data_IF_652152576280
#
_entry.id   IF_652152576280
#
_cell.length_a   1.000
_cell.length_b   1.000
_cell.length_c   1.000
_cell.angle_alpha   90.00
_cell.angle_beta   90.00
_cell.angle_gamma   90.00
#
_symmetry.space_group_name_H-M   'P 1'
#
loop_
_entity.id
_entity.type
_entity.pdbx_description
1 polymer ?
#
# COMPACT_ATOMS: atom_id res chain seq x y z
N UNK A 1 22.67 -9.88 10.04
CA UNK A 1 21.52 -10.14 9.51
C UNK A 1 20.46 -8.85 9.74
N UNK A 2 19.13 -8.79 8.58
CA UNK A 2 18.84 -8.16 8.03
C UNK A 2 17.47 -8.37 8.97
N UNK A 3 17.44 -8.16 10.22
CA UNK A 3 15.90 -9.10 10.65
C UNK A 3 14.28 -8.70 10.25
N UNK A 4 14.65 -7.64 9.84
CA UNK A 4 12.95 -6.72 9.48
C UNK A 4 13.02 -5.61 8.18
N UNK A 5 12.44 -7.03 7.14
CA UNK A 5 12.33 -5.45 5.83
C UNK A 5 10.88 -5.35 5.93
N UNK A 6 10.90 -3.81 5.47
CA UNK A 6 9.73 -3.42 4.93
C UNK A 6 8.92 -3.40 3.85
N UNK A 7 8.15 -4.07 3.24
CA UNK A 7 7.17 -4.11 1.79
C UNK A 7 6.24 -2.45 1.67
N UNK A 8 6.60 -2.47 0.24
CA UNK A 8 5.25 -1.16 0.27
C UNK A 8 4.56 -1.94 -0.49
N UNK A 9 2.83 -1.81 0.06
CA UNK A 9 1.90 -1.61 -0.54
C UNK A 9 0.89 -0.62 -0.70
N UNK A 10 -0.05 -1.31 -1.86
CA UNK A 10 -1.32 -0.27 -2.35
C UNK A 10 -2.36 -1.18 -1.41
N UNK A 11 -3.11 0.30 -0.18
CA UNK A 11 -4.07 -0.14 0.23
C UNK A 11 -5.27 0.68 -0.92
N UNK A 12 -6.22 0.01 -1.02
CA UNK A 12 -7.19 0.76 -1.49
C UNK A 12 -8.78 0.16 -0.81
N UNK A 13 -9.59 1.43 -0.80
CA UNK A 13 -11.05 1.40 -0.35
C UNK A 13 -11.87 1.69 -1.21
N UNK A 14 -12.70 0.67 -1.50
CA UNK A 14 -13.87 0.66 -2.77
C UNK A 14 -15.24 1.40 -1.90
N UNK A 15 -16.44 2.36 -1.81
CA UNK A 15 -16.88 3.04 -1.29
C UNK A 15 -17.84 3.29 -2.55
N UNK A 16 -19.14 2.24 -2.28
CA UNK A 16 -20.04 2.92 -3.59
C UNK A 16 -21.72 2.95 -3.17
N UNK A 17 -22.67 2.84 -3.96
CA UNK A 17 -24.25 3.22 -3.21
C UNK A 17 -24.42 1.76 -3.08
N UNK A 18 -24.54 1.12 -1.62
CA UNK A 18 -25.38 0.19 -1.02
C UNK A 18 -24.08 -1.43 -0.77
N UNK A 19 -22.79 -0.99 -0.70
CA UNK A 19 -21.82 -1.62 -0.17
C UNK A 19 -21.69 -1.52 0.99
N UNK A 20 -21.28 -2.66 1.75
CA UNK A 20 -20.11 -2.20 2.84
C UNK A 20 -18.78 -2.18 2.61
N UNK A 21 -17.90 -0.99 3.44
CA UNK A 21 -16.53 -0.63 2.55
C UNK A 21 -15.97 -2.02 2.66
N UNK A 22 -15.65 -2.18 1.29
CA UNK A 22 -14.31 -3.35 0.72
C UNK A 22 -12.74 -2.74 1.00
N UNK A 23 -12.59 -3.18 1.41
CA UNK A 23 -10.54 -2.77 1.86
C UNK A 23 -10.04 -3.86 0.83
N UNK A 24 -8.65 -3.49 0.05
CA UNK A 24 -7.96 -4.56 -0.54
C UNK A 24 -6.50 -3.90 -0.06
N UNK A 25 -5.47 -5.15 -0.32
CA UNK A 25 -4.06 -5.06 0.01
C UNK A 25 -3.52 -5.40 -0.86
N UNK A 26 -2.51 -5.10 -1.31
CA UNK A 26 -1.30 -5.40 -2.60
C UNK A 26 0.24 -4.94 -2.69
N UNK A 27 0.79 -5.96 -2.43
CA UNK A 27 2.37 -5.87 -2.67
C UNK A 27 2.61 -5.68 -3.81
N UNK A 28 3.22 -4.45 -3.73
CA UNK A 28 4.19 -3.74 -4.66
C UNK A 28 5.38 -4.31 -5.58
N UNK A 29 5.92 -5.27 -4.16
CA UNK A 29 7.14 -6.39 -4.77
C UNK A 29 8.35 -5.39 -4.37
N UNK A 30 8.24 -4.46 -3.30
CA UNK A 30 9.11 -3.68 -3.45
C UNK A 30 9.76 -3.79 -1.61
N UNK A 31 10.86 -4.05 -1.79
CA UNK A 31 10.99 -4.07 0.05
C UNK A 31 12.13 -3.05 0.45
N UNK A 32 12.17 -2.47 1.53
CA UNK A 32 13.11 -1.37 2.37
C UNK A 32 13.85 -2.26 3.22
N UNK A 33 14.80 -1.79 3.76
CA UNK A 33 15.61 -2.36 4.69
C UNK A 33 15.37 -1.67 6.20
N UNK A 34 14.98 -0.18 5.33
CA UNK A 34 14.46 0.42 6.90
C UNK A 34 13.28 0.89 7.20
N UNK A 35 12.01 1.46 7.93
CA UNK A 35 10.74 1.61 7.82
C UNK A 35 10.92 3.01 7.53
N UNK A 36 12.09 3.84 7.68
CA UNK A 36 11.86 5.36 7.37
C UNK A 36 12.27 5.38 5.70
N UNK A 37 13.11 4.52 4.83
CA UNK A 37 13.20 4.53 3.41
C UNK A 37 11.97 3.94 2.72
N UNK A 38 11.13 3.26 3.48
CA UNK A 38 10.17 2.36 3.12
C UNK A 38 8.56 3.90 3.20
N UNK A 39 8.50 4.76 4.29
CA UNK A 39 7.82 5.59 4.79
C UNK A 39 7.85 6.96 3.54
N UNK A 40 8.87 6.85 3.38
CA UNK A 40 9.29 8.31 2.92
C UNK A 40 8.96 8.24 1.06
N UNK A 41 9.13 6.53 0.43
CA UNK A 41 9.35 6.23 -0.88
C UNK A 41 7.42 6.28 -0.68
N UNK A 42 6.33 5.43 0.06
CA UNK A 42 5.05 6.29 0.26
C UNK A 42 4.68 7.32 0.12
N UNK A 43 5.06 8.41 1.24
CA UNK A 43 5.11 9.57 1.20
C UNK A 43 5.07 9.97 0.20
N UNK A 44 6.33 10.10 -0.68
CA UNK A 44 6.46 10.40 -1.92
C UNK A 44 5.46 10.06 -3.21
N UNK A 45 4.99 8.89 -2.98
CA UNK A 45 3.98 8.41 -4.17
C UNK A 45 2.36 8.98 -3.76
N UNK A 46 2.29 9.25 -1.72
CA UNK A 46 0.86 9.62 -1.74
C UNK A 46 0.76 11.20 -2.03
N UNK A 47 2.21 12.07 -2.62
CA UNK A 47 1.68 12.94 -2.54
C UNK A 47 1.93 13.38 -4.55
N UNK A 48 1.33 12.72 -5.28
CA UNK A 48 1.59 12.46 -6.48
C UNK A 48 -0.10 12.79 -6.63
N UNK A 49 -0.79 13.79 -7.68
CA UNK A 49 -1.29 14.42 -8.22
C UNK A 49 -2.72 12.78 -8.18
N UNK A 50 -4.12 12.83 -7.85
CA UNK A 50 -5.15 11.53 -8.15
C UNK A 50 -4.88 11.20 -9.32
N UNK A 51 -4.78 11.70 -10.57
CA UNK A 51 -4.32 11.42 -11.83
C UNK A 51 -3.89 10.66 -11.95
N UNK A 52 -2.22 10.85 -11.48
CA UNK A 52 -1.35 10.01 -11.83
C UNK A 52 -1.38 8.60 -10.95
N UNK A 53 -2.43 8.32 -9.98
CA UNK A 53 -2.53 7.32 -9.04
C UNK A 53 -3.60 7.04 -9.36
N UNK A 54 -4.83 7.06 -9.90
CA UNK A 54 -6.18 6.68 -10.33
C UNK A 54 -6.04 6.50 -11.57
N UNK A 55 -5.39 6.16 -12.41
CA UNK A 55 -5.66 6.07 -13.78
C UNK A 55 -6.48 4.47 -13.64
N UNK A 56 -7.58 4.53 -14.68
CA UNK A 56 -8.63 3.87 -14.62
C UNK A 56 -9.11 3.03 -13.19
N UNK A 57 -9.19 4.00 -12.26
CA UNK A 57 -9.85 3.88 -11.11
C UNK A 57 -11.40 4.08 -10.94
N UNK A 58 -12.55 3.44 -10.63
CA UNK A 58 -13.89 3.78 -10.84
C UNK A 58 -14.07 4.85 -9.86
N UNK A 59 -15.40 5.56 -9.75
CA UNK A 59 -15.40 6.66 -8.91
C UNK A 59 -15.76 6.42 -7.61
N UNK A 60 -15.38 6.37 -6.29
CA UNK A 60 -15.20 5.72 -4.81
C UNK A 60 -14.46 4.76 -4.75
N UNK A 61 -13.62 5.13 -5.68
CA UNK A 61 -11.94 4.01 -5.42
C UNK A 61 -11.07 5.39 -4.50
N UNK A 62 -10.72 5.09 -3.07
CA UNK A 62 -9.34 5.52 -2.70
C UNK A 62 -8.41 4.73 -2.75
N UNK A 63 -7.47 5.06 -3.01
CA UNK A 63 -5.72 4.54 -2.81
C UNK A 63 -4.33 5.30 -2.01
N UNK A 64 -3.80 4.51 -1.46
CA UNK A 64 -2.66 4.94 -0.70
C UNK A 64 -1.53 4.41 -0.42
N UNK A 65 -0.65 4.85 -0.34
CA UNK A 65 0.87 3.38 -0.51
C UNK A 65 1.14 3.19 1.28
N UNK A 66 1.28 2.35 1.49
CA UNK A 66 1.55 1.93 2.57
C UNK A 66 2.74 1.31 3.19
N UNK A 67 3.44 1.20 4.05
CA UNK A 67 4.68 0.24 4.37
C UNK A 67 4.12 -0.53 5.53
N UNK A 68 4.41 -1.96 5.82
CA UNK A 68 4.25 -3.12 6.13
C UNK A 68 5.38 -3.68 6.60
N UNK A 69 5.63 -4.15 7.47
CA UNK A 69 6.76 -4.62 7.77
C UNK A 69 6.30 -6.66 7.58
N UNK A 70 7.27 -6.85 6.47
CA UNK A 70 7.06 -8.60 5.85
C UNK A 70 7.95 -8.97 7.28
N UNK A 71 7.43 -9.86 7.74
CA UNK A 71 8.01 -11.17 8.47
C UNK A 71 8.94 -11.88 7.94
N UNK A 72 10.41 -11.99 8.13
CA UNK A 72 11.05 -13.63 7.25
C UNK A 72 9.81 -14.56 7.47
N UNK A 73 9.63 -15.22 6.41
CA UNK A 73 8.94 -16.54 6.38
C UNK A 73 8.85 -17.24 6.99
N UNK A 74 7.96 -17.91 8.26
CA UNK A 74 7.26 -18.97 8.31
C UNK A 74 5.39 -18.86 9.17
N UNK A 75 5.58 -17.73 9.51
CA UNK A 75 3.89 -17.68 10.35
C UNK A 75 2.88 -17.15 8.85
N UNK A 76 2.93 -18.57 8.71
CA UNK A 76 1.21 -18.77 7.92
C UNK A 76 0.41 -18.02 8.69
N UNK A 77 -0.40 -17.29 8.01
CA UNK A 77 -1.69 -16.61 9.04
C UNK A 77 -2.79 -17.91 8.43
#
# INVERSE_FOLDING_TARGET
MVEQMWGLFLYSVVTGMGFEISHSISDLNRSYLTRNACIEAARSLNQKPNRDKQIGLDNGVTIRYVCILKPENDLSI
#
